data_IF_546364126447
#
_entry.id   IF_546364126447
#
_cell.length_a   1.000
_cell.length_b   1.000
_cell.length_c   1.000
_cell.angle_alpha   90.00
_cell.angle_beta   90.00
_cell.angle_gamma   90.00
#
_symmetry.space_group_name_H-M   'P 1'
#
loop_
_entity.id
_entity.type
_entity.pdbx_description
1 polymer ?
#
# COMPACT_ATOMS: atom_id res chain seq x y z
N UNK A 1 -3.68 -23.30 -21.14
CA UNK A 1 -3.08 -22.37 -21.27
C UNK A 1 -1.90 -22.28 -19.88
N UNK A 2 -0.54 -21.94 -19.84
CA UNK A 2 0.38 -22.17 -18.62
C UNK A 2 0.02 -20.56 -17.61
N UNK A 3 -0.34 -20.87 -17.03
CA UNK A 3 -0.44 -19.03 -16.02
C UNK A 3 0.48 -18.50 -15.84
N UNK A 4 0.90 -17.53 -16.32
CA UNK A 4 1.94 -16.11 -16.15
C UNK A 4 2.43 -16.33 -14.94
N UNK A 5 4.16 -16.62 -15.32
CA UNK A 5 4.31 -16.89 -13.91
C UNK A 5 4.24 -15.30 -12.85
N UNK A 6 4.37 -14.43 -13.69
CA UNK A 6 4.41 -12.69 -13.31
C UNK A 6 3.77 -12.10 -13.41
N UNK A 7 3.11 -10.83 -12.99
CA UNK A 7 2.35 -9.74 -13.94
C UNK A 7 3.75 -8.35 -13.82
N UNK A 8 3.30 -7.42 -14.92
CA UNK A 8 3.72 -6.26 -14.79
C UNK A 8 2.72 -5.09 -15.01
N UNK A 9 2.58 -4.24 -14.83
CA UNK A 9 1.77 -3.02 -14.73
C UNK A 9 2.57 -1.46 -14.96
N UNK A 10 2.69 -0.63 -15.68
CA UNK A 10 3.05 -0.10 -15.01
C UNK A 10 1.90 1.65 -15.25
N UNK A 11 1.93 2.27 -14.12
CA UNK A 11 1.11 3.64 -13.91
C UNK A 11 1.87 4.66 -13.50
N UNK A 12 1.63 5.70 -14.21
CA UNK A 12 2.36 6.78 -13.71
C UNK A 12 1.66 7.43 -12.62
N UNK A 13 2.17 8.09 -11.47
CA UNK A 13 1.59 8.06 -10.11
C UNK A 13 0.88 9.45 -10.59
N UNK A 14 0.90 10.52 -11.57
CA UNK A 14 0.24 11.39 -12.15
C UNK A 14 -0.97 11.04 -13.30
N UNK A 15 -1.02 9.86 -13.77
CA UNK A 15 -1.84 9.26 -14.36
C UNK A 15 -2.77 9.08 -12.92
N UNK A 16 -3.08 8.04 -12.23
CA UNK A 16 -3.66 8.71 -11.12
C UNK A 16 -4.89 9.34 -11.05
N UNK A 17 -6.33 8.65 -11.72
CA UNK A 17 -7.22 9.62 -11.44
C UNK A 17 -8.06 9.75 -10.26
N UNK A 18 -8.37 8.70 -9.23
CA UNK A 18 -8.74 8.52 -8.16
C UNK A 18 -8.43 7.36 -7.37
N UNK A 19 -9.05 6.38 -7.33
CA UNK A 19 -8.81 4.85 -6.64
C UNK A 19 -8.92 3.83 -7.67
N UNK A 20 -7.10 3.68 -7.76
CA UNK A 20 -6.89 2.46 -9.17
C UNK A 20 -6.83 1.08 -8.07
N UNK A 21 -7.34 0.41 -8.59
CA UNK A 21 -7.61 -0.76 -7.91
C UNK A 21 -6.12 -1.82 -8.79
N UNK A 22 -5.16 -2.49 -8.02
CA UNK A 22 -4.32 -2.95 -8.69
C UNK A 22 -3.92 -4.52 -8.93
N UNK A 23 -4.31 -4.81 -7.29
CA UNK A 23 -3.82 -6.29 -6.86
C UNK A 23 -4.83 -7.31 -8.13
N UNK A 24 -5.75 -7.22 -8.59
CA UNK A 24 -6.96 -7.62 -8.98
C UNK A 24 -6.26 -7.70 -10.51
N UNK A 25 -6.14 -7.20 -11.22
CA UNK A 25 -5.62 -7.08 -12.94
C UNK A 25 -4.32 -7.33 -12.84
N UNK A 26 -3.51 -7.88 -11.53
CA UNK A 26 -1.93 -7.90 -11.22
C UNK A 26 -2.04 -9.57 -10.70
N UNK A 27 -3.44 -9.99 -10.75
CA UNK A 27 -3.73 -11.67 -10.44
C UNK A 27 -2.99 -11.68 -8.53
N UNK A 28 -2.84 -10.89 -7.84
CA UNK A 28 -2.20 -10.67 -6.58
C UNK A 28 -3.66 -11.81 -5.82
N UNK A 29 -3.13 -12.90 -4.75
CA UNK A 29 -3.79 -13.71 -3.58
C UNK A 29 -4.13 -13.07 -2.56
N UNK A 30 -2.81 -12.50 -1.97
CA UNK A 30 -2.65 -12.23 -0.08
C UNK A 30 -2.44 -11.24 0.36
N UNK A 31 -2.36 -10.22 -1.12
CA UNK A 31 -2.08 -8.70 -0.89
C UNK A 31 -2.99 -7.86 -1.79
N UNK A 32 -3.86 -6.90 -1.01
CA UNK A 32 -4.58 -6.17 -2.08
C UNK A 32 -3.58 -4.33 -2.01
N UNK A 33 -4.03 -3.90 -3.05
CA UNK A 33 -2.91 -2.67 -3.09
C UNK A 33 -3.70 -1.96 -3.72
N UNK A 34 -3.61 -0.33 -4.04
CA UNK A 34 -4.56 0.58 -4.88
C UNK A 34 -3.45 1.68 -4.96
N UNK A 35 -3.60 2.51 -5.87
CA UNK A 35 -3.01 4.14 -5.54
C UNK A 35 -4.20 5.01 -5.22
N UNK A 36 -3.82 6.13 -4.69
CA UNK A 36 -5.53 6.93 -4.45
C UNK A 36 -4.84 8.29 -4.47
N UNK A 37 -5.58 8.82 -5.33
CA UNK A 37 -5.18 10.60 -5.44
C UNK A 37 -6.19 11.26 -5.23
N UNK A 38 -6.35 12.47 -3.87
CA UNK A 38 -6.99 12.69 -3.72
C UNK A 38 -6.18 14.78 -3.98
N UNK A 39 -7.64 15.34 -4.64
CA UNK A 39 -7.48 17.05 -4.50
C UNK A 39 -6.95 17.85 -3.57
N UNK A 40 -7.12 18.75 -3.28
CA UNK A 40 -7.27 19.57 -2.22
C UNK A 40 -8.75 19.63 -1.40
N UNK A 41 -8.78 19.32 -0.12
CA UNK A 41 -10.03 19.18 0.22
C UNK A 41 -10.84 17.93 -0.11
N UNK A 42 -9.99 16.76 -0.76
CA UNK A 42 -11.33 15.73 -1.12
C UNK A 42 -10.80 14.92 0.14
N UNK A 43 -10.63 13.29 0.28
CA UNK A 43 -10.88 12.39 1.45
C UNK A 43 -11.69 11.54 1.29
N UNK A 44 -12.03 10.61 2.18
CA UNK A 44 -12.63 9.44 2.19
C UNK A 44 -13.94 10.26 2.72
N UNK A 45 -15.49 9.40 2.21
CA UNK A 45 -16.63 10.01 2.95
C UNK A 45 -16.93 9.51 4.13
N UNK A 46 -16.29 8.67 4.73
CA UNK A 46 -17.01 8.01 5.96
C UNK A 46 -15.10 7.41 6.33
N UNK A 47 -15.17 7.19 7.80
CA UNK A 47 -14.04 6.35 8.51
C UNK A 47 -14.99 4.69 8.71
N UNK A 48 -13.47 3.84 8.81
CA UNK A 48 -13.97 2.34 8.75
C UNK A 48 -12.64 2.27 9.50
N UNK A 49 -13.37 0.43 10.01
CA UNK A 49 -12.13 -0.42 10.50
C UNK A 49 -11.99 -1.86 9.81
N UNK A 50 -11.27 -2.69 9.86
CA UNK A 50 -11.68 -4.02 9.50
C UNK A 50 -11.53 -5.36 10.90
N UNK A 51 -12.04 -6.25 10.40
CA UNK A 51 -12.06 -7.36 11.28
C UNK A 51 -10.86 -7.81 11.68
N UNK A 52 -10.10 -8.18 10.97
CA UNK A 52 -8.81 -9.05 10.66
C UNK A 52 -7.30 -8.44 9.78
N UNK A 53 -7.88 -7.53 9.01
CA UNK A 53 -7.11 -7.08 8.21
C UNK A 53 -6.20 -5.66 8.74
N UNK A 54 -4.74 -5.88 8.58
CA UNK A 54 -4.11 -4.75 8.53
C UNK A 54 -3.79 -3.95 7.28
N UNK A 55 -4.05 -2.47 7.55
CA UNK A 55 -3.44 -2.06 6.46
C UNK A 55 -2.35 -0.94 6.47
N UNK A 56 -1.43 -0.45 5.51
CA UNK A 56 0.18 0.20 5.78
C UNK A 56 -0.79 1.40 4.71
N UNK A 57 -0.52 2.66 4.94
CA UNK A 57 -0.40 4.04 4.22
C UNK A 57 0.21 4.20 4.07
N UNK A 58 0.63 5.04 3.07
CA UNK A 58 2.09 5.41 2.49
C UNK A 58 1.58 6.38 1.65
N UNK A 59 2.05 7.20 2.01
CA UNK A 59 2.18 8.83 0.91
C UNK A 59 3.08 8.85 -0.03
N UNK A 60 3.31 8.72 -1.02
CA UNK A 60 3.86 8.32 -2.24
C UNK A 60 4.11 9.76 -2.98
N UNK A 61 3.36 10.91 -3.00
CA UNK A 61 3.69 11.98 -3.54
C UNK A 61 2.67 13.02 -2.73
N UNK A 62 3.22 14.16 -2.35
CA UNK A 62 2.62 15.46 -1.70
C UNK A 62 2.59 15.22 -0.68
N UNK A 63 1.92 16.40 0.24
CA UNK A 63 1.55 16.15 1.33
C UNK A 63 -0.23 16.11 1.73
N UNK A 64 -0.72 15.37 2.18
CA UNK A 64 -1.86 14.87 3.16
C UNK A 64 -2.05 14.42 4.24
N UNK A 65 -2.59 13.68 4.46
CA UNK A 65 -3.57 13.28 6.13
C UNK A 65 -3.94 12.37 6.30
N UNK A 66 -4.30 11.48 7.38
CA UNK A 66 -4.86 10.43 7.89
C UNK A 66 -5.67 10.79 9.20
N UNK A 67 -7.07 10.36 9.64
CA UNK A 67 -7.23 10.34 10.87
C UNK A 67 -7.80 9.13 11.15
N UNK A 68 -6.85 8.58 12.60
CA UNK A 68 -7.09 7.73 13.32
C UNK A 68 -7.66 7.85 14.79
N UNK A 69 -8.67 7.09 15.10
CA UNK A 69 -9.52 7.29 16.13
C UNK A 69 -9.71 9.06 16.33
N UNK A 70 -10.36 9.44 15.30
CA UNK A 70 -10.47 10.53 15.39
C UNK A 70 -9.72 12.06 15.77
N UNK A 71 -8.45 11.41 15.44
CA UNK A 71 -7.24 12.18 15.56
C UNK A 71 -6.58 13.09 14.29
N UNK A 72 -6.15 13.40 13.57
CA UNK A 72 -5.61 13.54 12.60
C UNK A 72 -4.64 14.29 12.49
N UNK A 73 -3.31 13.43 11.26
CA UNK A 73 -1.94 13.77 11.57
C UNK A 73 -1.79 13.72 10.09
N UNK A 74 -0.75 14.71 9.51
CA UNK A 74 -0.25 15.05 8.64
C UNK A 74 0.59 13.74 7.98
N UNK A 75 0.79 13.59 6.82
CA UNK A 75 1.24 12.58 6.14
C UNK A 75 2.05 13.37 4.94
N UNK A 76 2.83 13.98 5.34
CA UNK A 76 4.10 14.57 4.05
C UNK A 76 4.52 12.84 3.23
N UNK A 77 5.29 13.50 2.34
CA UNK A 77 5.77 12.15 1.29
C UNK A 77 6.96 11.44 2.07
N UNK A 78 6.68 10.42 1.71
CA UNK A 78 7.41 9.13 2.26
C UNK A 78 7.33 8.57 3.65
N UNK A 79 5.90 9.30 4.67
CA UNK A 79 5.21 8.82 5.48
C UNK A 79 4.68 7.45 5.58
N UNK A 80 5.28 6.58 6.50
CA UNK A 80 4.71 5.13 6.23
C UNK A 80 3.07 5.38 7.31
N UNK A 81 2.25 4.74 7.53
CA UNK A 81 1.74 4.56 8.73
C UNK A 81 0.91 3.17 8.61
N UNK A 82 1.10 2.30 9.45
CA UNK A 82 0.60 0.77 10.02
C UNK A 82 -0.94 1.21 11.13
N UNK A 83 -1.92 0.67 10.15
CA UNK A 83 -2.71 0.79 10.89
C UNK A 83 -3.41 -0.98 11.26
N UNK A 84 -3.94 -0.87 13.04
CA UNK A 84 -4.78 -2.18 13.21
C UNK A 84 -5.59 -2.49 12.97
N UNK A 85 -6.65 -3.28 13.16
CA UNK A 85 -8.23 -3.92 12.23
C UNK A 85 -8.80 -2.89 13.50
N UNK A 86 -8.40 -2.98 14.39
CA UNK A 86 -9.75 -2.06 15.56
C UNK A 86 -9.29 -0.41 15.27
N UNK A 87 -8.71 0.26 14.37
CA UNK A 87 -8.24 1.61 14.20
C UNK A 87 -9.22 2.15 13.24
N UNK A 88 -10.15 3.04 13.48
CA UNK A 88 -11.22 3.73 12.82
C UNK A 88 -10.26 4.40 12.44
N UNK A 89 -10.09 4.55 10.71
CA UNK A 89 -9.24 5.56 9.66
C UNK A 89 -10.16 6.38 8.62
N UNK A 90 -9.46 7.19 8.28
CA UNK A 90 -10.00 7.92 6.95
C UNK A 90 -8.22 9.05 6.53
N UNK A 91 -8.34 8.88 5.19
CA UNK A 91 -7.44 9.57 4.60
C UNK A 91 -8.00 10.67 3.84
N UNK A 92 -7.60 12.00 3.54
CA UNK A 92 -7.68 12.86 3.03
C UNK A 92 -6.94 13.89 2.86
N UNK A 93 -6.93 14.69 2.08
CA UNK A 93 -5.95 16.23 1.98
C UNK A 93 -5.78 17.24 2.17
N UNK A 94 -5.76 18.15 3.15
CA UNK A 94 -5.81 19.09 3.79
C UNK A 94 -4.64 20.18 3.33
N UNK A 95 -4.03 19.78 2.12
CA UNK A 95 -3.13 20.60 1.75
C UNK A 95 -3.40 21.03 0.74
N UNK A 96 -2.78 22.29 -0.16
CA UNK A 96 -3.31 22.94 -1.33
C UNK A 96 -2.50 22.52 -2.32
N UNK A 97 -1.99 21.24 -2.63
CA UNK A 97 -1.73 20.27 -4.00
C UNK A 97 -2.52 19.33 -3.85
N UNK A 98 -2.68 18.06 -4.77
CA UNK A 98 -2.77 16.68 -4.95
C UNK A 98 -1.74 16.13 -4.15
N UNK A 99 -2.10 14.95 -3.85
CA UNK A 99 -1.83 13.87 -2.78
C UNK A 99 -1.82 12.32 -3.65
N UNK A 100 -1.11 11.97 -3.32
CA UNK A 100 -0.91 10.19 -4.15
C UNK A 100 -0.69 9.12 -3.06
N UNK A 101 -1.14 8.50 -2.28
CA UNK A 101 -1.06 6.98 -1.87
C UNK A 101 -1.00 5.89 -2.12
N UNK A 102 -0.64 5.22 -1.65
CA UNK A 102 -0.59 3.68 -1.73
C UNK A 102 -1.04 2.98 -0.50
N UNK A 103 -2.36 1.96 -0.28
CA UNK A 103 -2.62 1.58 0.76
C UNK A 103 -2.48 -0.08 0.07
N UNK A 104 -2.11 -0.37 1.11
CA UNK A 104 -1.36 -1.81 0.90
C UNK A 104 -2.01 -2.75 2.39
N UNK A 105 -2.89 -3.48 2.30
CA UNK A 105 -3.69 -4.60 3.22
C UNK A 105 -2.98 -5.86 2.61
N UNK A 106 -3.09 -6.65 3.58
CA UNK A 106 -2.59 -8.17 3.17
C UNK A 106 -3.72 -8.92 4.98
N UNK A 107 -3.86 -10.10 4.49
CA UNK A 107 -4.15 -11.10 5.50
C UNK A 107 -3.20 -12.23 5.49
N UNK A 108 -2.92 -12.34 6.80
CA UNK A 108 -1.26 -13.28 6.96
C UNK A 108 -2.16 -14.45 6.89
N UNK A 109 -1.39 -15.99 5.88
CA UNK A 109 -1.56 -17.14 6.38
C UNK A 109 -1.43 -17.43 7.27
N UNK A 110 -2.47 -19.04 7.67
CA UNK A 110 -2.06 -19.82 8.48
C UNK A 110 -0.39 -19.77 8.37
N UNK A 111 0.39 -19.66 9.83
CA UNK A 111 1.62 -19.72 9.91
C UNK A 111 2.55 -19.08 9.32
N UNK A 112 2.39 -17.91 9.48
CA UNK A 112 2.77 -16.48 8.99
C UNK A 112 3.43 -15.89 9.95
N UNK A 113 4.59 -15.42 10.34
CA UNK A 113 5.70 -15.60 9.72
C UNK A 113 6.70 -16.80 9.81
N UNK A 114 7.47 -17.32 9.27
CA UNK A 114 8.19 -18.60 9.51
C UNK A 114 9.05 -18.46 10.30
N UNK A 115 9.42 -17.62 11.81
CA UNK A 115 10.12 -17.53 12.62
C UNK A 115 11.02 -16.77 12.00
N UNK A 116 11.69 -15.94 11.09
CA UNK A 116 12.05 -14.97 10.67
C UNK A 116 12.72 -13.50 11.28
N UNK A 117 13.98 -13.11 11.17
CA UNK A 117 13.97 -11.93 11.50
C UNK A 117 12.80 -10.48 10.68
N UNK A 118 12.01 -10.96 9.64
CA UNK A 118 11.76 -9.99 8.84
C UNK A 118 10.29 -11.05 8.45
N UNK A 119 9.31 -10.17 8.43
CA UNK A 119 7.85 -10.85 7.50
C UNK A 119 8.27 -11.20 6.22
N UNK A 120 9.16 -11.18 5.86
CA UNK A 120 9.74 -11.51 4.35
C UNK A 120 10.36 -13.27 4.70
N UNK A 121 10.20 -13.70 5.95
CA UNK A 121 11.15 -14.89 5.66
C UNK A 121 10.95 -16.19 5.36
N UNK A 122 10.25 -16.67 4.09
CA UNK A 122 9.89 -17.75 3.38
C UNK A 122 11.06 -17.61 1.58
N UNK A 123 11.35 -16.65 2.07
CA UNK A 123 12.72 -16.82 0.43
C UNK A 123 13.50 -17.50 0.10
N UNK A 124 13.56 -18.16 -0.49
CA UNK A 124 14.99 -19.78 -0.85
C UNK A 124 15.89 -18.97 -1.94
N UNK A 125 16.74 -18.36 -1.64
CA UNK A 125 18.01 -18.27 -2.39
C UNK A 125 18.47 -18.78 -3.27
N UNK A 126 18.58 -18.57 -4.39
CA UNK A 126 19.76 -19.45 -5.42
C UNK A 126 20.70 -18.28 -5.41
N UNK A 127 21.69 -18.59 -4.57
CA UNK A 127 22.98 -17.91 -4.69
C UNK A 127 23.93 -18.34 -5.48
N UNK A 128 23.40 -19.31 -6.43
CA UNK A 128 24.46 -19.53 -7.92
C UNK A 128 23.94 -18.48 -8.78
N UNK A 129 22.89 -18.01 -9.00
CA UNK A 129 22.55 -17.09 -9.84
C UNK A 129 22.22 -15.08 -9.40
N UNK A 130 23.79 -14.73 -9.35
CA UNK A 130 23.53 -13.81 -8.58
C UNK A 130 23.22 -12.55 -9.87
N UNK A 131 22.41 -11.68 -9.84
CA UNK A 131 22.31 -10.82 -11.79
C UNK A 131 23.00 -9.69 -11.31
N UNK A 132 23.84 -9.36 -12.28
CA UNK A 132 25.32 -8.55 -12.70
C UNK A 132 23.35 -7.04 -12.76
N UNK A 133 23.76 -6.17 -11.81
CA UNK A 133 23.52 -4.94 -12.09
C UNK A 133 24.01 -4.15 -12.16
N UNK A 134 23.81 -3.10 -13.19
CA UNK A 134 25.00 -2.16 -13.92
C UNK A 134 25.19 -1.62 -12.59
N UNK A 135 26.35 -1.31 -12.27
CA UNK A 135 27.22 0.07 -11.45
C UNK A 135 26.83 0.85 -12.88
N UNK A 136 26.43 1.86 -12.23
CA UNK A 136 26.17 3.53 -12.05
C UNK A 136 27.54 4.07 -11.83
#
# INVERSE_FOLDING_TARGET
MAKARYAKFYLPLSKVKEKEFLSRPMGCKAVGFSFVRYRPGEGAAYVHRHRVQEEVFITLKGTGSIILDGRRHSMPEGTIVRVSPQVYRAIGNDSKRDVVYLLLGGIPSKNFPLGGRTLLGDGIPNRKKVPRWKKR
#
